data_IF_813910731405
#
_entry.id   IF_813910731405
#
_cell.length_a   1.000
_cell.length_b   1.000
_cell.length_c   1.000
_cell.angle_alpha   90.00
_cell.angle_beta   90.00
_cell.angle_gamma   90.00
#
_symmetry.space_group_name_H-M   'P 1'
#
loop_
_entity.id
_entity.type
_entity.pdbx_description
1 polymer ?
#
# COMPACT_ATOMS: atom_id res chain seq x y z
N UNK A 1 107.37 -9.17 37.96
CA UNK A 1 107.85 -7.26 38.35
C UNK A 1 106.29 -6.99 38.82
N UNK A 2 106.12 -6.52 39.99
CA UNK A 2 106.28 -5.05 40.71
C UNK A 2 104.91 -4.35 40.28
N UNK A 3 103.99 -4.00 40.97
CA UNK A 3 103.51 -2.97 41.49
C UNK A 3 101.63 -3.43 42.23
N UNK A 4 101.11 -3.46 43.31
CA UNK A 4 101.24 -2.62 44.44
C UNK A 4 99.90 -1.35 44.14
N UNK A 5 98.97 -1.75 44.79
CA UNK A 5 98.46 -0.48 45.90
C UNK A 5 96.86 -0.90 45.81
N UNK A 6 96.20 -1.12 46.98
CA UNK A 6 96.22 -0.36 48.28
C UNK A 6 95.62 -1.22 49.52
N UNK A 7 96.13 -1.38 50.82
CA UNK A 7 95.03 -1.65 51.88
C UNK A 7 94.24 -0.56 52.07
N UNK A 8 92.71 -1.28 52.53
CA UNK A 8 92.46 -0.79 54.03
C UNK A 8 91.93 -2.37 55.19
N UNK A 9 92.59 -2.53 56.10
CA UNK A 9 92.19 -3.67 57.00
C UNK A 9 91.04 -3.02 57.69
N UNK A 10 90.29 -3.49 58.72
CA UNK A 10 89.86 -3.24 59.71
C UNK A 10 88.87 -4.83 60.10
N UNK A 11 89.58 -5.30 61.25
CA UNK A 11 88.87 -6.08 62.70
C UNK A 11 87.68 -5.48 62.99
N UNK A 12 86.70 -6.17 63.25
CA UNK A 12 85.63 -6.23 64.38
C UNK A 12 85.34 -7.81 64.45
N UNK A 13 85.65 -8.50 65.65
CA UNK A 13 84.93 -9.90 66.64
C UNK A 13 83.74 -8.94 67.30
N UNK A 14 82.78 -9.49 66.51
CA UNK A 14 81.51 -9.12 67.76
C UNK A 14 80.20 -10.80 67.40
N UNK A 15 80.24 -11.67 68.06
CA UNK A 15 79.76 -12.39 68.52
C UNK A 15 78.38 -11.69 69.31
N UNK A 16 77.34 -11.81 68.75
CA UNK A 16 75.79 -11.58 68.42
C UNK A 16 74.49 -11.81 68.43
N UNK A 17 74.14 -12.36 69.37
CA UNK A 17 73.08 -12.84 68.76
C UNK A 17 71.94 -12.14 69.33
N UNK A 18 71.56 -11.68 68.41
CA UNK A 18 70.42 -10.79 67.99
C UNK A 18 69.59 -10.62 66.61
N UNK A 19 68.26 -11.60 67.53
CA UNK A 19 67.23 -11.35 66.00
C UNK A 19 67.12 -10.36 65.83
N UNK A 20 67.30 -10.38 64.08
CA UNK A 20 67.88 -9.14 63.33
C UNK A 20 66.42 -8.96 62.93
N UNK A 21 65.05 -8.21 63.63
CA UNK A 21 63.87 -7.76 62.61
C UNK A 21 63.80 -7.23 61.29
N UNK A 22 62.92 -8.73 60.75
CA UNK A 22 62.93 -8.33 59.11
C UNK A 22 62.45 -7.00 58.84
N UNK A 23 63.32 -6.52 57.79
CA UNK A 23 62.87 -4.99 57.35
C UNK A 23 61.22 -5.00 56.33
N UNK A 24 60.82 -4.31 56.96
CA UNK A 24 59.50 -4.00 56.36
C UNK A 24 59.46 -3.73 54.85
N UNK A 25 59.34 -5.16 54.04
CA UNK A 25 58.69 -4.77 52.56
C UNK A 25 57.46 -5.54 52.69
N UNK A 26 56.29 -5.07 51.59
CA UNK A 26 54.69 -5.11 52.01
C UNK A 26 55.06 -7.16 51.86
N UNK A 27 53.88 -7.22 52.16
CA UNK A 27 53.85 -8.97 51.81
C UNK A 27 53.85 -9.78 50.58
N UNK A 28 55.43 -10.32 50.00
CA UNK A 28 55.54 -11.00 49.14
C UNK A 28 55.21 -12.41 49.84
N UNK A 29 54.53 -12.82 48.82
CA UNK A 29 53.91 -14.39 48.93
C UNK A 29 54.94 -15.47 48.43
N UNK A 30 56.13 -14.85 48.72
CA UNK A 30 57.12 -15.62 47.99
C UNK A 30 57.87 -16.49 49.38
N UNK A 31 57.91 -17.67 49.54
CA UNK A 31 58.68 -19.28 50.18
C UNK A 31 57.39 -19.54 51.39
N UNK A 32 56.53 -19.46 51.15
CA UNK A 32 54.98 -19.75 51.67
C UNK A 32 54.75 -21.10 51.55
N UNK A 33 55.76 -21.99 50.75
CA UNK A 33 55.35 -23.60 50.64
C UNK A 33 54.19 -23.56 49.70
N UNK A 34 53.70 -22.54 49.28
CA UNK A 34 52.81 -22.56 47.85
C UNK A 34 53.18 -21.67 46.63
N UNK A 35 52.54 -22.51 45.63
CA UNK A 35 52.78 -21.43 44.47
C UNK A 35 52.05 -20.90 44.01
N UNK A 36 51.90 -19.85 44.21
CA UNK A 36 51.11 -18.61 44.20
C UNK A 36 50.52 -17.77 42.31
N UNK A 37 49.95 -17.36 42.28
CA UNK A 37 49.38 -16.99 40.68
C UNK A 37 50.49 -16.14 39.87
N UNK A 38 51.34 -15.20 40.98
CA UNK A 38 52.56 -14.49 40.30
C UNK A 38 53.61 -15.17 40.59
N UNK A 39 53.63 -16.71 40.89
CA UNK A 39 55.00 -16.89 41.19
C UNK A 39 55.62 -18.43 40.15
N UNK A 40 56.90 -18.14 39.79
CA UNK A 40 57.18 -19.78 39.08
C UNK A 40 57.64 -20.50 39.48
N UNK A 41 57.80 -20.25 41.16
CA UNK A 41 58.51 -21.19 42.61
C UNK A 41 58.30 -20.46 43.13
N UNK A 42 58.68 -21.40 44.42
CA UNK A 42 58.53 -21.08 45.85
C UNK A 42 59.40 -21.76 46.08
N UNK A 43 60.39 -20.95 47.05
CA UNK A 43 61.57 -21.97 47.82
C UNK A 43 61.25 -22.30 49.05
N UNK A 44 60.30 -22.78 49.47
CA UNK A 44 59.30 -23.18 50.82
C UNK A 44 58.90 -24.69 50.36
N UNK A 45 58.67 -24.74 48.89
CA UNK A 45 58.28 -26.03 48.59
C UNK A 45 59.62 -27.00 48.30
N UNK A 46 59.87 -28.06 48.85
CA UNK A 46 61.32 -28.72 49.14
C UNK A 46 61.57 -30.00 48.14
N UNK A 47 60.41 -29.92 46.97
CA UNK A 47 61.07 -30.77 45.91
C UNK A 47 59.09 -30.48 45.40
N UNK A 48 59.62 -31.20 43.62
CA UNK A 48 58.12 -31.15 42.91
C UNK A 48 57.86 -30.29 42.37
N UNK A 49 56.75 -29.82 41.37
CA UNK A 49 55.87 -28.95 40.73
C UNK A 49 56.23 -27.91 42.01
N UNK A 50 56.34 -26.99 41.24
CA UNK A 50 56.03 -25.32 42.51
C UNK A 50 57.77 -25.06 43.15
N UNK A 51 58.43 -26.09 42.98
CA UNK A 51 59.84 -25.80 43.78
C UNK A 51 60.86 -24.87 42.82
N UNK A 52 61.65 -23.95 43.94
CA UNK A 52 62.50 -23.25 42.79
C UNK A 52 63.99 -24.11 42.24
N UNK A 53 63.92 -24.78 40.97
CA UNK A 53 65.06 -25.39 40.69
C UNK A 53 66.23 -24.56 41.06
N UNK A 54 67.29 -25.38 41.22
CA UNK A 54 68.50 -25.24 41.65
C UNK A 54 70.04 -25.17 40.05
N UNK A 55 69.27 -25.85 39.27
CA UNK A 55 69.88 -26.30 37.56
C UNK A 55 68.85 -26.56 37.04
N UNK A 56 69.29 -26.30 35.64
CA UNK A 56 69.16 -25.99 34.18
C UNK A 56 70.09 -27.22 33.86
N UNK A 57 69.70 -28.17 32.95
CA UNK A 57 70.04 -29.53 31.99
C UNK A 57 69.74 -28.66 31.05
N UNK A 58 70.94 -28.68 29.94
CA UNK A 58 70.87 -28.32 28.74
C UNK A 58 70.12 -29.49 27.65
N UNK A 59 69.50 -29.39 26.80
CA UNK A 59 69.86 -30.57 25.81
C UNK A 59 70.95 -30.15 25.16
N UNK A 60 71.17 -31.23 24.00
CA UNK A 60 72.38 -30.95 22.73
C UNK A 60 72.38 -29.91 21.84
N UNK A 61 71.17 -29.58 21.80
CA UNK A 61 71.15 -28.47 20.57
C UNK A 61 70.77 -26.86 21.08
N UNK A 62 70.47 -26.81 22.44
CA UNK A 62 70.76 -25.47 23.37
C UNK A 62 71.49 -25.28 24.15
N UNK A 63 71.33 -23.71 24.62
CA UNK A 63 71.57 -23.53 25.97
C UNK A 63 70.62 -23.58 27.33
N UNK A 64 70.91 -23.90 28.29
CA UNK A 64 70.20 -23.49 29.58
C UNK A 64 70.52 -22.79 30.71
N UNK A 65 70.13 -21.16 31.14
CA UNK A 65 70.19 -20.96 31.81
C UNK A 65 69.37 -20.45 33.10
N UNK A 66 69.87 -20.38 34.17
CA UNK A 66 68.60 -20.33 35.37
C UNK A 66 68.36 -18.69 35.25
N UNK A 67 67.94 -17.92 35.26
CA UNK A 67 67.21 -16.44 35.41
C UNK A 67 66.15 -15.97 36.39
N UNK A 68 66.44 -15.29 37.36
CA UNK A 68 65.97 -14.59 38.47
C UNK A 68 66.57 -15.19 39.92
N UNK A 69 65.53 -15.13 40.83
CA UNK A 69 65.99 -15.20 42.36
C UNK A 69 65.12 -16.12 42.94
N UNK A 70 65.63 -17.31 43.56
CA UNK A 70 64.80 -18.06 44.00
C UNK A 70 64.14 -17.43 45.22
N UNK A 71 64.59 -16.12 45.52
CA UNK A 71 63.94 -15.25 46.87
C UNK A 71 63.05 -14.36 46.10
N UNK A 72 62.82 -14.29 45.07
CA UNK A 72 62.17 -13.60 44.21
C UNK A 72 60.72 -14.26 43.98
N UNK A 73 60.76 -15.32 43.54
CA UNK A 73 59.84 -16.29 43.65
C UNK A 73 59.36 -16.45 41.74
N UNK A 74 60.94 -15.76 40.77
CA UNK A 74 60.46 -15.89 39.64
C UNK A 74 61.85 -16.38 39.15
N UNK A 75 62.27 -17.06 39.69
CA UNK A 75 63.39 -17.98 38.91
C UNK A 75 63.11 -19.68 38.10
N UNK A 76 63.29 -18.99 37.04
CA UNK A 76 63.11 -20.20 36.02
C UNK A 76 64.19 -20.12 34.72
N UNK A 77 63.84 -21.36 34.55
CA UNK A 77 65.36 -21.60 33.42
C UNK A 77 64.94 -21.16 32.08
N UNK A 78 65.73 -20.15 31.12
CA UNK A 78 65.83 -19.89 29.87
C UNK A 78 66.18 -20.91 28.80
N UNK A 79 65.84 -21.04 28.51
CA UNK A 79 66.46 -21.86 27.50
C UNK A 79 66.45 -21.08 25.84
N UNK A 80 67.91 -21.07 25.84
CA UNK A 80 68.29 -20.75 23.78
C UNK A 80 68.61 -21.47 23.08
N UNK A 81 68.11 -21.89 21.89
CA UNK A 81 68.17 -22.60 21.09
C UNK A 81 69.57 -22.62 19.73
N UNK A 82 70.45 -23.39 19.70
CA UNK A 82 71.77 -23.06 19.24
C UNK A 82 71.33 -21.91 18.05
N UNK A 83 72.17 -21.25 16.86
CA UNK A 83 71.82 -20.70 16.03
C UNK A 83 72.03 -22.06 14.86
N UNK A 84 71.72 -21.89 14.00
CA UNK A 84 72.11 -22.25 12.54
C UNK A 84 73.45 -22.18 12.37
N UNK A 85 73.90 -23.36 11.97
CA UNK A 85 75.67 -23.48 11.61
C UNK A 85 75.84 -24.93 11.59
N UNK A 86 76.40 -25.20 10.10
CA UNK A 86 76.67 -26.39 9.10
C UNK A 86 77.46 -27.03 10.43
N UNK A 87 77.66 -28.01 10.15
CA UNK A 87 78.51 -29.35 10.91
C UNK A 87 78.35 -29.75 12.56
N UNK A 88 77.37 -28.78 12.69
CA UNK A 88 77.05 -29.01 14.26
C UNK A 88 76.42 -30.02 15.04
N UNK A 89 75.59 -30.95 14.03
CA UNK A 89 75.40 -32.05 14.09
C UNK A 89 73.31 -32.30 14.71
N UNK A 90 73.33 -30.13 15.00
CA UNK A 90 72.17 -29.58 15.24
C UNK A 90 71.18 -29.24 14.09
N UNK A 91 69.61 -29.50 14.73
CA UNK A 91 69.23 -28.82 13.27
C UNK A 91 68.15 -28.03 14.26
N UNK A 92 68.08 -26.46 14.64
CA UNK A 92 67.22 -26.05 15.56
C UNK A 92 66.14 -25.06 15.05
N UNK A 93 65.06 -25.12 15.61
CA UNK A 93 63.64 -24.56 14.83
C UNK A 93 64.31 -23.32 13.90
N UNK A 94 63.56 -22.92 12.46
CA UNK A 94 63.67 -22.34 12.00
C UNK A 94 65.11 -22.20 10.92
N UNK A 95 66.05 -23.27 11.27
CA UNK A 95 66.90 -23.92 10.23
C UNK A 95 66.25 -24.82 9.26
N UNK A 96 67.15 -24.49 8.04
CA UNK A 96 66.77 -25.58 6.84
C UNK A 96 68.17 -25.95 6.25
N UNK A 97 67.83 -26.89 5.22
CA UNK A 97 68.95 -27.46 4.84
C UNK A 97 69.58 -26.00 3.36
N UNK A 98 69.42 -25.04 3.71
CA UNK A 98 70.15 -23.58 3.15
C UNK A 98 70.79 -22.92 3.82
N UNK A 99 70.09 -22.97 5.05
CA UNK A 99 70.85 -22.02 6.27
C UNK A 99 71.68 -22.67 7.23
N UNK A 100 71.70 -24.53 7.35
CA UNK A 100 72.06 -25.34 8.17
C UNK A 100 72.31 -27.16 7.47
N UNK A 101 73.62 -27.26 7.11
CA UNK A 101 73.34 -28.61 6.37
C UNK A 101 73.49 -29.82 7.07
N UNK A 102 72.90 -29.96 8.37
CA UNK A 102 72.86 -30.92 9.30
C UNK A 102 71.19 -30.97 9.17
N UNK A 103 70.51 -30.27 8.80
CA UNK A 103 68.99 -30.10 8.12
C UNK A 103 68.62 -30.97 6.99
N UNK A 104 67.90 -31.87 7.10
CA UNK A 104 68.20 -32.67 5.57
C UNK A 104 66.76 -32.80 4.86
N UNK A 105 65.48 -31.68 5.72
CA UNK A 105 64.25 -31.92 4.86
C UNK A 105 63.63 -32.60 4.20
N UNK A 106 64.03 -33.79 4.33
CA UNK A 106 63.65 -34.79 3.11
C UNK A 106 62.16 -35.64 3.58
N UNK A 107 61.34 -35.58 2.91
CA UNK A 107 59.70 -35.62 2.91
C UNK A 107 59.29 -37.38 3.09
N UNK A 108 59.21 -37.87 4.38
CA UNK A 108 59.39 -39.43 4.33
C UNK A 108 60.36 -40.50 5.72
N UNK A 109 61.23 -39.32 5.51
CA UNK A 109 62.50 -40.00 6.70
C UNK A 109 62.25 -40.47 7.93
N UNK A 110 61.26 -40.27 8.54
CA UNK A 110 60.68 -40.44 10.14
C UNK A 110 60.47 -39.16 10.77
N UNK A 111 61.21 -38.05 10.16
CA UNK A 111 61.23 -36.69 11.67
C UNK A 111 60.23 -35.52 10.36
N UNK A 112 59.53 -34.55 11.09
CA UNK A 112 59.14 -33.70 10.90
C UNK A 112 59.95 -32.18 10.82
N UNK A 113 60.58 -31.84 10.04
CA UNK A 113 61.47 -31.10 9.53
C UNK A 113 60.93 -29.33 9.47
N UNK A 114 61.60 -28.39 9.42
CA UNK A 114 60.73 -27.20 9.04
C UNK A 114 61.20 -26.63 7.34
N UNK A 115 60.12 -26.71 6.48
CA UNK A 115 58.83 -26.54 6.57
C UNK A 115 57.58 -27.51 6.25
N UNK A 116 58.41 -28.75 7.05
CA UNK A 116 57.11 -29.84 6.05
C UNK A 116 56.08 -29.61 7.98
N UNK A 117 54.54 -30.30 7.11
CA UNK A 117 53.43 -29.93 8.79
C UNK A 117 53.63 -31.66 9.22
N UNK A 118 53.83 -32.53 7.95
CA UNK A 118 53.59 -34.33 8.52
C UNK A 118 55.23 -35.03 7.16
N UNK A 119 55.34 -35.86 7.78
CA UNK A 119 56.61 -36.36 7.25
C UNK A 119 56.31 -37.54 6.60
N UNK A 120 55.88 -38.05 5.34
CA UNK A 120 55.15 -38.89 3.99
C UNK A 120 53.65 -39.30 5.12
N UNK A 121 53.41 -39.26 6.62
CA UNK A 121 52.30 -40.30 6.84
C UNK A 121 51.48 -38.81 7.09
N UNK A 122 50.83 -38.07 6.45
CA UNK A 122 50.07 -36.93 6.73
C UNK A 122 48.85 -37.22 6.71
N UNK A 123 47.84 -36.75 7.18
CA UNK A 123 46.39 -36.80 6.94
C UNK A 123 45.81 -37.03 5.66
N UNK A 124 45.04 -38.11 5.64
CA UNK A 124 44.54 -38.47 4.19
C UNK A 124 43.19 -38.49 4.53
N UNK A 125 42.61 -37.73 5.97
CA UNK A 125 41.40 -37.52 5.88
C UNK A 125 40.97 -36.91 6.92
N UNK A 126 40.25 -35.77 7.11
CA UNK A 126 40.14 -34.78 8.20
C UNK A 126 38.38 -34.73 8.89
N UNK A 127 38.78 -34.85 10.10
CA UNK A 127 37.12 -34.51 10.80
C UNK A 127 36.84 -33.14 11.00
N UNK A 128 35.45 -33.20 10.20
CA UNK A 128 34.73 -31.79 10.33
C UNK A 128 33.62 -31.51 10.82
N UNK A 129 33.00 -30.34 10.86
CA UNK A 129 31.35 -30.59 11.52
C UNK A 129 30.26 -30.52 10.01
N UNK A 130 28.95 -30.07 9.84
CA UNK A 130 28.35 -30.40 9.02
C UNK A 130 28.19 -28.88 8.59
N UNK A 131 28.90 -28.31 8.96
CA UNK A 131 29.25 -26.27 8.73
C UNK A 131 30.22 -26.02 8.36
N UNK A 132 31.76 -26.81 8.76
CA UNK A 132 32.66 -26.70 8.60
C UNK A 132 33.58 -27.94 8.07
N UNK A 133 32.96 -28.76 6.81
CA UNK A 133 33.61 -30.03 6.89
C UNK A 133 34.99 -29.78 6.15
N UNK A 134 35.89 -30.50 6.64
CA UNK A 134 37.60 -30.71 6.43
C UNK A 134 38.42 -30.94 5.71
N UNK A 135 38.89 -30.42 5.20
CA UNK A 135 39.42 -31.08 3.91
C UNK A 135 40.91 -30.61 3.64
N UNK A 136 41.83 -31.66 3.36
CA UNK A 136 43.21 -32.21 3.18
C UNK A 136 43.48 -31.30 2.59
N UNK A 137 44.22 -30.33 1.76
CA UNK A 137 45.28 -29.09 1.20
C UNK A 137 46.67 -29.88 1.45
N UNK A 138 47.73 -29.54 0.37
CA UNK A 138 48.86 -29.88 0.10
C UNK A 138 49.02 -31.47 -0.41
N UNK A 139 50.05 -32.00 -0.44
CA UNK A 139 50.26 -33.38 -0.40
C UNK A 139 50.95 -34.07 0.59
N UNK A 140 50.53 -35.26 0.62
CA UNK A 140 51.59 -35.79 1.32
C UNK A 140 53.10 -36.29 0.83
N UNK A 141 53.16 -36.27 -0.44
CA UNK A 141 54.48 -36.37 -0.88
C UNK A 141 55.47 -35.42 -1.17
N UNK A 142 54.55 -34.37 -0.71
CA UNK A 142 55.61 -32.87 0.02
C UNK A 142 55.54 -32.27 1.09
N UNK A 143 54.87 -33.31 2.13
CA UNK A 143 54.89 -32.96 3.08
C UNK A 143 54.25 -31.67 3.99
N UNK A 144 53.45 -31.12 2.50
CA UNK A 144 52.94 -30.04 3.83
C UNK A 144 51.32 -29.73 3.81
N UNK A 145 50.52 -31.39 3.75
CA UNK A 145 49.52 -32.31 4.02
C UNK A 145 48.85 -31.59 5.05
N UNK A 146 47.44 -31.02 5.27
CA UNK A 146 47.25 -30.75 6.53
C UNK A 146 45.31 -30.34 6.15
N UNK A 147 44.86 -30.11 7.50
CA UNK A 147 43.85 -30.18 7.43
C UNK A 147 43.07 -28.73 7.68
N UNK A 148 42.25 -28.16 6.63
CA UNK A 148 41.84 -27.12 6.65
C UNK A 148 39.57 -27.28 6.78
N UNK A 149 39.54 -26.32 6.92
CA UNK A 149 38.04 -25.82 6.96
C UNK A 149 37.74 -24.90 6.68
N UNK A 150 36.77 -25.31 5.83
CA UNK A 150 36.06 -24.03 4.89
C UNK A 150 34.44 -23.67 5.63
N UNK A 151 33.87 -22.73 6.16
CA UNK A 151 32.97 -22.65 6.49
C UNK A 151 32.12 -22.36 5.23
N UNK A 152 30.71 -23.11 5.68
CA UNK A 152 29.90 -23.35 4.88
C UNK A 152 28.79 -21.65 5.77
N UNK A 153 28.73 -21.10 4.84
CA UNK A 153 28.02 -19.74 5.23
C UNK A 153 26.65 -19.35 4.54
N UNK A 154 26.45 -20.02 3.34
CA UNK A 154 25.17 -19.91 2.54
C UNK A 154 24.31 -20.87 3.08
N UNK A 155 22.90 -20.32 2.32
CA UNK A 155 22.05 -21.51 3.13
C UNK A 155 21.40 -22.09 2.07
N UNK A 156 21.70 -23.48 2.08
CA UNK A 156 21.52 -24.18 0.88
C UNK A 156 20.46 -25.57 1.55
N UNK A 157 19.71 -25.60 0.48
CA UNK A 157 18.66 -27.08 0.82
C UNK A 157 19.52 -28.84 0.97
N UNK A 158 19.77 -29.24 1.72
CA UNK A 158 20.02 -30.30 1.99
C UNK A 158 21.48 -30.62 1.69
N UNK A 159 22.25 -30.05 2.21
CA UNK A 159 23.59 -29.98 2.22
C UNK A 159 23.84 -30.42 4.61
N UNK A 160 23.39 -30.75 5.37
CA UNK A 160 23.15 -30.88 6.40
C UNK A 160 23.79 -30.30 7.64
N UNK A 161 23.69 -28.47 6.75
CA UNK A 161 24.46 -27.46 7.78
C UNK A 161 23.36 -26.87 8.16
N UNK A 162 22.82 -26.19 8.90
CA UNK A 162 22.01 -24.81 9.34
C UNK A 162 23.16 -23.95 9.52
N UNK A 163 23.74 -23.00 8.95
CA UNK A 163 24.64 -22.03 8.52
C UNK A 163 24.24 -20.88 9.46
N UNK A 164 24.96 -19.99 10.03
CA UNK A 164 24.35 -18.82 11.04
C UNK A 164 23.70 -17.69 9.90
N UNK A 165 22.73 -17.71 10.29
CA UNK A 165 21.67 -16.46 9.39
C UNK A 165 21.25 -17.34 8.73
N UNK A 166 20.66 -18.42 8.72
CA UNK A 166 19.71 -19.71 8.13
C UNK A 166 18.15 -19.78 9.13
N UNK A 167 17.37 -20.40 8.29
CA UNK A 167 16.52 -20.67 9.40
C UNK A 167 15.22 -21.43 8.45
N UNK A 168 14.49 -22.04 9.41
CA UNK A 168 13.81 -23.22 8.37
C UNK A 168 13.05 -22.55 7.52
N UNK A 169 13.13 -21.49 7.02
CA UNK A 169 12.09 -20.88 5.71
C UNK A 169 13.29 -20.51 4.40
N UNK A 170 14.44 -20.76 4.37
CA UNK A 170 15.46 -20.72 3.79
C UNK A 170 16.22 -21.81 3.41
N UNK A 171 16.41 -22.60 4.86
CA UNK A 171 17.62 -24.05 4.72
C UNK A 171 16.66 -25.33 5.22
N UNK A 172 16.22 -26.20 4.94
CA UNK A 172 15.56 -27.64 5.51
C UNK A 172 16.68 -28.35 6.17
N UNK A 173 17.75 -27.68 6.46
CA UNK A 173 18.60 -28.50 7.77
C UNK A 173 18.85 -27.63 8.80
N UNK A 174 17.86 -26.39 8.86
CA UNK A 174 17.37 -25.75 10.16
C UNK A 174 16.53 -26.31 10.64
N UNK A 175 15.41 -27.14 10.46
CA UNK A 175 14.17 -27.74 10.77
C UNK A 175 14.46 -28.61 12.21
N UNK A 176 16.01 -28.92 12.21
CA UNK A 176 16.17 -29.90 13.51
C UNK A 176 16.56 -28.86 14.99
N UNK A 177 16.72 -27.67 14.59
CA UNK A 177 16.76 -26.35 15.87
C UNK A 177 15.81 -25.47 15.93
N UNK A 178 14.80 -26.32 16.57
CA UNK A 178 13.63 -25.92 17.09
C UNK A 178 13.82 -24.42 17.52
N UNK A 179 12.65 -23.72 17.79
CA UNK A 179 13.22 -21.94 18.50
C UNK A 179 13.76 -22.01 19.64
N UNK A 180 14.83 -21.79 20.10
CA UNK A 180 15.51 -21.97 21.36
C UNK A 180 15.95 -20.47 21.68
N UNK A 181 15.17 -20.62 22.93
CA UNK A 181 15.09 -19.65 24.22
C UNK A 181 16.13 -19.35 24.60
N UNK A 182 16.47 -17.84 24.47
CA UNK A 182 17.92 -16.88 25.07
C UNK A 182 19.15 -17.08 24.08
N UNK A 183 18.93 -17.31 23.00
CA UNK A 183 19.96 -17.58 21.94
C UNK A 183 20.58 -16.10 21.22
N UNK A 184 19.62 -15.34 21.56
CA UNK A 184 19.72 -14.09 20.66
C UNK A 184 19.18 -13.06 19.91
N UNK A 185 18.18 -14.12 18.91
CA UNK A 185 17.59 -14.04 18.05
C UNK A 185 16.27 -14.59 18.16
N UNK A 186 15.07 -13.67 18.19
CA UNK A 186 13.71 -13.74 17.90
C UNK A 186 13.56 -14.78 17.02
N UNK A 187 13.12 -15.88 16.94
CA UNK A 187 12.50 -17.23 16.44
C UNK A 187 11.38 -16.90 16.04
N UNK A 188 11.09 -17.88 15.29
CA UNK A 188 9.41 -17.66 14.92
C UNK A 188 8.58 -18.61 15.40
N UNK A 189 7.40 -18.19 16.36
CA UNK A 189 6.73 -18.46 17.77
C UNK A 189 7.54 -18.21 19.11
N UNK A 190 8.78 -17.40 18.91
CA UNK A 190 8.91 -16.52 20.48
C UNK A 190 8.42 -14.81 20.44
N UNK A 191 8.16 -14.36 21.40
CA UNK A 191 7.78 -13.18 21.70
C UNK A 191 8.81 -12.16 21.71
N UNK A 192 9.98 -12.95 22.39
CA UNK A 192 11.04 -12.43 23.03
C UNK A 192 12.19 -13.33 23.49
N UNK A 193 13.18 -12.87 23.24
CA UNK A 193 14.18 -14.11 23.54
C UNK A 193 15.79 -13.43 24.78
N UNK A 194 15.05 -14.26 26.00
CA UNK A 194 16.36 -13.70 27.00
C UNK A 194 15.84 -12.75 27.57
N UNK A 195 15.54 -11.54 26.80
CA UNK A 195 15.04 -10.07 27.41
C UNK A 195 13.68 -9.98 27.41
N UNK A 196 12.55 -11.05 27.84
CA UNK A 196 11.36 -11.14 27.98
C UNK A 196 11.25 -10.35 29.46
N UNK A 197 9.80 -9.46 29.15
CA UNK A 197 9.02 -8.79 30.58
C UNK A 197 9.12 -9.68 31.43
N UNK A 198 9.56 -9.05 32.93
CA UNK A 198 9.62 -9.89 34.01
C UNK A 198 7.83 -9.28 34.51
N UNK A 199 7.93 -8.36 34.50
CA UNK A 199 6.48 -8.03 34.85
C UNK A 199 5.52 -6.60 33.71
N UNK A 200 4.93 -6.60 33.80
CA UNK A 200 4.15 -5.87 33.33
C UNK A 200 3.61 -4.44 33.94
N UNK A 201 3.66 -3.50 33.37
CA UNK A 201 2.64 -2.03 34.20
C UNK A 201 1.99 -1.47 33.23
N UNK A 202 0.50 -0.80 33.61
CA UNK A 202 -0.65 -0.16 32.85
C UNK A 202 0.53 0.78 31.94
N UNK A 203 -0.32 1.05 30.57
CA UNK A 203 0.13 1.71 29.76
C UNK A 203 -0.36 3.18 30.24
N UNK A 204 -1.45 3.44 30.94
CA UNK A 204 -2.06 4.40 31.50
C UNK A 204 -3.17 3.97 32.86
N UNK A 205 -3.83 4.65 33.17
CA UNK A 205 -4.49 4.73 34.47
C UNK A 205 -6.45 3.67 34.37
N UNK A 206 -6.33 3.52 32.96
CA UNK A 206 -7.44 2.76 32.64
C UNK A 206 -7.62 1.81 32.04
N UNK A 207 -6.23 1.07 32.25
CA UNK A 207 -5.56 -0.41 31.94
C UNK A 207 -5.28 -1.22 33.10
N UNK A 208 -5.06 -2.22 33.14
CA UNK A 208 -4.48 -3.35 33.63
C UNK A 208 -3.73 -4.20 33.15
N UNK A 209 -2.43 -4.35 33.02
CA UNK A 209 -1.66 -5.10 32.73
C UNK A 209 -1.04 -5.77 33.38
N UNK A 210 -1.39 -7.25 32.49
CA UNK A 210 -0.80 -8.97 32.96
C UNK A 210 -0.12 -9.41 32.24
N UNK A 211 0.60 -10.04 32.96
CA UNK A 211 2.42 -11.18 32.27
C UNK A 211 1.98 -12.34 31.80
N UNK A 212 1.43 -12.66 30.60
CA UNK A 212 1.36 -13.93 29.98
C UNK A 212 2.49 -14.64 29.56
N UNK A 213 2.62 -15.54 29.43
CA UNK A 213 3.38 -16.93 28.84
C UNK A 213 4.77 -16.64 30.10
N UNK A 214 6.16 -17.43 30.02
CA UNK A 214 7.16 -17.66 30.51
C UNK A 214 8.35 -16.88 29.87
N UNK A 215 9.17 -16.34 30.51
CA UNK A 215 10.65 -15.86 30.16
C UNK A 215 11.31 -17.42 29.62
N UNK A 216 11.47 -18.25 30.20
CA UNK A 216 11.86 -19.33 29.70
C UNK A 216 11.10 -20.19 28.60
N UNK A 217 10.14 -20.08 28.48
CA UNK A 217 10.09 -20.35 27.15
C UNK A 217 9.96 -19.72 26.09
N UNK A 218 10.41 -18.20 26.17
CA UNK A 218 10.87 -16.93 25.12
C UNK A 218 9.38 -16.39 24.54
N UNK A 219 8.00 -16.98 25.15
CA UNK A 219 6.41 -16.72 25.04
C UNK A 219 5.84 -15.59 25.90
N UNK A 220 6.74 -15.02 26.81
CA UNK A 220 6.26 -13.63 27.86
C UNK A 220 5.41 -12.38 27.48
N UNK A 221 4.86 -11.88 27.49
CA UNK A 221 3.84 -11.37 26.65
C UNK A 221 2.96 -10.33 27.38
N UNK A 222 3.07 -8.99 27.54
CA UNK A 222 1.98 -8.16 28.45
C UNK A 222 0.87 -7.90 27.51
N UNK A 223 -0.22 -8.80 28.40
CA UNK A 223 -1.77 -8.16 27.75
C UNK A 223 -2.49 -7.56 28.58
N UNK A 224 -3.11 -6.46 27.98
CA UNK A 224 -3.87 -5.00 28.59
C UNK A 224 -5.50 -5.33 28.64
N UNK A 225 -5.83 -5.55 29.66
CA UNK A 225 -7.14 -5.51 30.36
C UNK A 225 -8.21 -4.07 30.55
N UNK A 226 -8.46 -3.33 29.17
CA UNK A 226 -9.57 -1.97 29.61
C UNK A 226 -10.24 -2.40 31.35
N UNK A 227 -10.32 -1.45 31.80
CA UNK A 227 -10.96 -1.28 33.11
C UNK A 227 -12.32 -0.47 32.49
N UNK A 228 -13.67 -1.14 32.88
CA UNK A 228 -14.71 -0.86 32.37
C UNK A 228 -15.74 -0.44 33.58
N UNK A 229 -15.15 -0.36 34.36
CA UNK A 229 -15.83 -0.15 36.13
C UNK A 229 -15.73 1.29 35.84
N UNK A 230 -16.48 2.40 36.47
CA UNK A 230 -17.38 3.10 36.61
C UNK A 230 -16.36 3.66 38.11
N UNK A 231 -15.09 4.20 38.78
CA UNK A 231 -14.62 4.34 40.20
C UNK A 231 -14.40 5.27 40.06
N UNK A 232 -14.61 6.58 40.78
CA UNK A 232 -14.32 8.11 40.67
C UNK A 232 -13.06 7.79 41.34
N UNK A 233 -12.31 8.20 41.67
CA UNK A 233 -10.60 8.91 42.59
C UNK A 233 -9.48 7.95 41.65
N UNK A 234 -9.92 6.82 40.71
CA UNK A 234 -8.84 6.34 40.60
C UNK A 234 -7.69 6.71 39.35
N UNK A 235 -7.98 7.71 38.93
CA UNK A 235 -7.58 8.95 37.54
C UNK A 235 -7.80 8.01 36.30
N UNK A 236 -9.27 7.14 36.28
CA UNK A 236 -9.68 6.38 34.85
C UNK A 236 -10.78 6.95 34.93
N UNK A 237 -11.86 7.09 33.59
CA UNK A 237 -12.36 7.71 32.97
C UNK A 237 -13.06 6.40 31.56
N UNK A 238 -13.62 5.81 31.95
CA UNK A 238 -13.88 4.18 31.34
C UNK A 238 -15.31 5.09 29.88
N UNK A 239 -15.01 4.21 29.00
CA UNK A 239 -16.38 4.59 28.10
C UNK A 239 -17.82 4.07 28.62
N UNK A 240 -18.49 4.96 28.47
CA UNK A 240 -19.77 5.14 28.79
C UNK A 240 -19.98 5.14 30.65
N UNK A 241 -19.09 5.65 31.15
CA UNK A 241 -18.72 6.66 32.65
C UNK A 241 -19.01 8.12 32.27
N UNK A 242 -19.84 8.22 33.83
CA UNK A 242 -19.90 10.12 33.15
C UNK A 242 -19.82 10.41 34.55
N UNK A 243 -19.25 12.29 34.40
CA UNK A 243 -18.81 12.64 35.85
C UNK A 243 -19.58 12.35 37.05
N UNK A 244 -21.08 12.06 37.04
CA UNK A 244 -21.67 11.78 38.16
C UNK A 244 -21.54 10.44 38.69
N UNK A 245 -20.88 9.40 37.35
CA UNK A 245 -20.95 7.96 37.93
C UNK A 245 -18.77 7.61 38.32
N UNK A 246 -18.38 8.61 38.12
CA UNK A 246 -16.84 8.48 37.68
C UNK A 246 -16.13 9.81 38.05
N UNK A 247 -15.56 10.64 39.28
CA UNK A 247 -14.99 11.15 39.27
C UNK A 247 -14.36 12.44 38.25
N UNK A 248 -13.32 11.45 37.53
CA UNK A 248 -12.12 11.08 37.29
C UNK A 248 -12.89 11.78 36.01
N UNK A 249 -13.60 11.41 35.25
CA UNK A 249 -14.39 11.42 34.05
C UNK A 249 -14.84 13.19 34.05
N UNK A 250 -13.43 14.27 33.47
CA UNK A 250 -13.91 15.54 32.93
C UNK A 250 -15.15 16.25 32.09
N UNK A 251 -15.93 17.41 32.72
CA UNK A 251 -16.66 17.84 31.59
C UNK A 251 -15.94 19.35 31.14
N UNK A 252 -14.92 19.24 30.45
CA UNK A 252 -13.83 20.30 29.96
C UNK A 252 -14.14 20.15 28.04
N UNK A 253 -14.71 21.03 27.42
CA UNK A 253 -14.38 21.00 26.16
C UNK A 253 -13.20 21.55 25.68
N UNK A 254 -12.67 20.45 24.97
CA UNK A 254 -11.17 20.77 24.86
C UNK A 254 -9.65 19.63 24.84
N UNK A 255 -10.25 18.62 25.52
CA UNK A 255 -9.32 17.71 26.25
C UNK A 255 -9.37 16.58 24.96
N UNK A 256 -9.70 16.59 24.21
CA UNK A 256 -9.50 15.21 23.36
C UNK A 256 -10.49 14.19 23.13
N UNK A 257 -11.71 14.40 23.91
CA UNK A 257 -12.81 13.41 23.78
C UNK A 257 -14.02 14.06 23.27
N UNK A 258 -14.77 12.97 22.90
CA UNK A 258 -16.57 13.92 22.33
C UNK A 258 -17.36 13.57 23.89
N UNK A 259 -17.47 13.61 24.62
CA UNK A 259 -18.86 13.41 25.87
C UNK A 259 -20.29 13.66 25.34
N UNK A 260 -21.26 12.81 25.88
CA UNK A 260 -22.38 12.81 26.20
C UNK A 260 -23.13 14.19 26.50
N UNK A 261 -23.45 14.92 25.22
CA UNK A 261 -23.58 16.69 25.39
C UNK A 261 -22.66 17.16 24.53
N UNK A 262 -21.53 16.94 24.23
CA UNK A 262 -21.10 17.52 23.11
C UNK A 262 -20.79 16.90 21.13
N UNK A 263 -20.62 17.98 20.60
CA UNK A 263 -20.68 17.71 19.10
C UNK A 263 -19.64 17.69 18.37
N UNK A 264 -18.46 18.43 19.00
CA UNK A 264 -16.64 18.38 18.77
C UNK A 264 -16.41 18.75 19.93
N UNK A 265 -14.88 18.91 20.57
CA UNK A 265 -13.97 18.94 21.42
C UNK A 265 -12.86 19.68 21.23
N UNK A 266 -13.22 21.36 21.26
CA UNK A 266 -11.95 22.48 20.83
C UNK A 266 -11.58 22.50 19.67
N UNK A 267 -12.01 21.68 18.85
CA UNK A 267 -11.98 21.75 17.20
C UNK A 267 -13.23 21.81 16.52
N UNK A 268 -14.33 22.49 17.10
CA UNK A 268 -15.44 22.82 16.50
C UNK A 268 -15.84 23.53 15.46
N UNK A 269 -16.38 23.33 14.34
CA UNK A 269 -17.11 23.95 12.63
C UNK A 269 -16.91 25.02 12.81
N UNK A 270 -16.00 26.13 12.35
CA UNK A 270 -16.41 27.57 12.57
C UNK A 270 -17.48 28.11 11.37
N UNK A 271 -17.66 27.57 10.68
CA UNK A 271 -18.18 27.50 9.19
C UNK A 271 -18.64 26.27 8.70
N UNK A 272 -20.38 26.51 7.79
CA UNK A 272 -20.57 25.46 7.25
C UNK A 272 -21.14 25.39 5.95
N UNK A 273 -20.85 24.51 4.81
CA UNK A 273 -21.06 24.80 3.57
C UNK A 273 -22.04 23.95 3.15
N UNK A 274 -22.85 24.68 2.30
CA UNK A 274 -24.29 24.45 1.58
C UNK A 274 -23.93 23.42 0.86
N UNK A 275 -24.57 21.83 0.75
CA UNK A 275 -24.45 20.45 0.04
C UNK A 275 -24.44 21.28 -1.55
N UNK A 276 -25.68 22.12 -1.72
CA UNK A 276 -26.36 22.67 -3.05
C UNK A 276 -27.05 24.01 -2.67
N UNK A 277 -27.69 24.53 -4.19
CA UNK A 277 -27.88 26.18 -3.35
C UNK A 277 -28.82 26.06 -2.58
N UNK A 278 -29.99 24.81 -3.45
CA UNK A 278 -31.39 25.06 -2.27
C UNK A 278 -31.53 24.22 -0.81
N UNK A 279 -30.17 24.28 -0.05
CA UNK A 279 -30.17 24.15 1.29
C UNK A 279 -29.15 25.22 1.63
N UNK A 280 -30.07 25.83 3.14
CA UNK A 280 -29.90 26.69 3.66
C UNK A 280 -28.87 26.07 4.83
N UNK A 281 -27.55 26.09 5.51
CA UNK A 281 -27.00 26.06 6.42
C UNK A 281 -26.74 26.60 7.43
N UNK A 282 -27.03 26.79 8.51
CA UNK A 282 -26.70 27.52 9.70
C UNK A 282 -25.96 27.11 11.00
N UNK A 283 -24.85 27.67 11.65
CA UNK A 283 -24.28 27.09 12.37
C UNK A 283 -24.38 27.66 13.63
N UNK A 284 -25.02 26.59 14.72
CA UNK A 284 -25.53 26.61 16.35
C UNK A 284 -25.07 26.23 16.95
N UNK A 285 -25.39 26.73 18.22
CA UNK A 285 -24.56 26.27 19.40
C UNK A 285 -23.42 26.91 19.91
N UNK A 286 -22.39 26.61 20.81
CA UNK A 286 -21.71 27.03 21.63
C UNK A 286 -20.53 26.64 21.32
N UNK A 287 -19.30 27.33 21.27
CA UNK A 287 -18.15 26.93 21.17
C UNK A 287 -16.99 26.25 22.52
N UNK A 288 -17.73 27.16 23.37
CA UNK A 288 -16.73 26.52 25.17
C UNK A 288 -17.75 25.75 25.58
N UNK A 289 -18.57 25.55 24.75
CA UNK A 289 -19.48 24.25 25.44
C UNK A 289 -20.06 23.56 24.72
N UNK A 290 -18.46 23.00 23.22
CA UNK A 290 -18.43 22.09 22.41
C UNK A 290 -19.41 21.43 21.65
N UNK A 291 -20.45 22.49 21.95
CA UNK A 291 -21.96 21.71 21.45
C UNK A 291 -22.59 22.46 19.97
N UNK A 292 -21.39 23.39 19.10
CA UNK A 292 -21.67 23.86 17.96
C UNK A 292 -21.71 22.45 16.59
N UNK A 293 -23.07 22.80 16.08
CA UNK A 293 -23.30 21.77 15.03
C UNK A 293 -23.89 22.58 13.84
N UNK A 294 -24.02 22.37 12.44
CA UNK A 294 -24.85 22.43 11.51
C UNK A 294 -26.20 22.08 11.38
N UNK A 295 -26.90 22.81 11.38
CA UNK A 295 -28.71 22.67 10.76
C UNK A 295 -28.81 22.81 9.60
N UNK A 296 -29.19 22.05 9.03
CA UNK A 296 -29.61 22.15 7.68
C UNK A 296 -31.11 22.26 7.63
N UNK A 297 -31.31 23.58 6.50
CA UNK A 297 -33.01 23.78 5.96
C UNK A 297 -33.36 23.72 4.57
N UNK A 298 -34.07 23.06 4.41
CA UNK A 298 -34.59 23.38 2.66
C UNK A 298 -34.99 24.34 2.43
N UNK A 299 -34.36 25.18 1.49
CA UNK A 299 -35.08 26.37 0.48
C UNK A 299 -36.13 25.91 0.24
N UNK A 300 -37.55 26.27 0.04
CA UNK A 300 -38.61 25.60 -0.09
C UNK A 300 -39.63 27.02 -0.74
N UNK A 301 -38.93 28.28 -0.49
CA UNK A 301 -39.70 29.66 -1.51
C UNK A 301 -39.14 29.34 -2.54
N UNK A 302 -40.21 30.37 -3.67
CA UNK A 302 -39.65 30.60 -4.86
C UNK A 302 -38.94 32.00 -4.53
N UNK A 303 -37.64 32.25 -4.60
CA UNK A 303 -36.94 33.69 -4.54
C UNK A 303 -36.26 33.84 -5.61
N UNK A 304 -36.32 35.27 -6.10
CA UNK A 304 -35.25 35.08 -6.93
C UNK A 304 -33.79 35.62 -6.66
N UNK A 305 -32.71 35.29 -7.27
CA UNK A 305 -31.48 35.49 -7.11
C UNK A 305 -30.87 35.03 -6.11
N UNK A 306 -31.49 34.09 -5.32
CA UNK A 306 -30.52 32.82 -3.96
C UNK A 306 -29.93 31.59 -4.73
N UNK A 307 -30.02 31.83 -5.93
CA UNK A 307 -29.43 30.65 -7.03
C UNK A 307 -29.93 29.34 -6.52
N UNK A 308 -31.09 29.25 -6.51
CA UNK A 308 -31.84 28.27 -5.69
C UNK A 308 -33.29 28.03 -6.77
N UNK A 309 -33.74 26.69 -7.48
CA UNK A 309 -34.79 26.82 -7.89
C UNK A 309 -35.80 25.80 -7.17
N UNK A 310 -36.38 26.12 -6.01
CA UNK A 310 -37.12 25.51 -5.27
C UNK A 310 -37.83 24.62 -5.87
N UNK A 311 -38.68 23.21 -5.19
CA UNK A 311 -39.48 22.30 -5.89
C UNK A 311 -40.81 23.37 -5.99
N UNK A 312 -41.29 23.37 -7.47
CA UNK A 312 -42.57 23.70 -7.77
C UNK A 312 -42.66 25.39 -8.05
N UNK A 313 -41.26 26.13 -7.90
CA UNK A 313 -41.30 27.20 -8.54
C UNK A 313 -40.43 26.96 -10.67
N UNK A 314 -41.25 28.13 -10.95
CA UNK A 314 -40.97 28.58 -12.15
C UNK A 314 -40.32 29.62 -12.74
N UNK A 315 -40.03 29.61 -13.68
CA UNK A 315 -39.15 31.37 -14.28
C UNK A 315 -39.78 32.26 -13.89
N UNK A 316 -40.88 32.00 -13.92
CA UNK A 316 -42.76 33.26 -13.96
C UNK A 316 -42.28 33.75 -12.06
N UNK A 317 -41.74 33.18 -11.32
CA UNK A 317 -41.59 33.00 -9.69
C UNK A 317 -40.57 33.14 -9.29
N UNK A 318 -39.44 32.49 -9.65
CA UNK A 318 -37.72 32.28 -9.52
C UNK A 318 -37.44 32.13 -10.92
N UNK A 319 -36.19 33.43 -10.76
CA UNK A 319 -35.17 33.60 -12.03
C UNK A 319 -34.25 32.48 -12.03
N UNK A 320 -33.54 31.91 -11.08
CA UNK A 320 -32.93 30.57 -10.89
C UNK A 320 -33.07 29.13 -11.27
N UNK A 321 -34.78 29.28 -11.60
CA UNK A 321 -35.13 28.04 -12.31
C UNK A 321 -35.01 28.42 -13.63
N UNK A 322 -34.58 27.09 -14.16
CA UNK A 322 -33.97 27.30 -15.75
C UNK A 322 -35.15 26.65 -16.40
N UNK A 323 -35.45 27.27 -17.39
CA UNK A 323 -36.30 27.09 -18.07
C UNK A 323 -36.56 25.28 -18.58
N UNK A 324 -37.85 25.26 -18.24
CA UNK A 324 -37.83 23.35 -18.45
C UNK A 324 -38.59 23.62 -19.62
N UNK A 325 -38.01 23.24 -20.72
CA UNK A 325 -39.02 23.11 -22.39
C UNK A 325 -39.92 21.74 -21.93
N UNK A 326 -40.47 22.27 -22.48
CA UNK A 326 -42.44 21.56 -23.10
C UNK A 326 -41.61 20.73 -24.03
N UNK A 327 -42.30 19.44 -23.94
CA UNK A 327 -42.41 18.48 -24.82
C UNK A 327 -43.54 18.21 -25.69
N UNK A 328 -43.14 17.69 -27.10
CA UNK A 328 -44.43 17.71 -27.82
C UNK A 328 -44.98 17.00 -27.03
N UNK A 329 -45.01 15.91 -26.35
CA UNK A 329 -46.12 15.03 -25.47
C UNK A 329 -46.51 15.93 -24.41
N UNK A 330 -46.01 17.15 -24.08
CA UNK A 330 -47.13 17.61 -22.79
C UNK A 330 -47.89 18.95 -23.73
N UNK A 331 -47.54 18.94 -25.03
CA UNK A 331 -47.96 20.49 -25.95
C UNK A 331 -48.99 19.33 -26.50
N UNK A 332 -49.47 18.33 -26.65
CA UNK A 332 -50.17 17.81 -27.13
C UNK A 332 -49.37 17.78 -28.62
N UNK A 333 -48.88 17.77 -29.13
CA UNK A 333 -48.36 17.85 -30.74
C UNK A 333 -47.84 16.73 -31.20
N UNK A 334 -48.64 16.39 -32.25
CA UNK A 334 -47.93 15.00 -32.82
C UNK A 334 -47.09 15.09 -33.99
N UNK A 335 -47.03 16.54 -34.70
CA UNK A 335 -46.42 16.59 -35.76
C UNK A 335 -45.98 18.26 -36.00
N UNK A 336 -45.08 18.53 -36.88
CA UNK A 336 -44.77 20.06 -36.72
C UNK A 336 -43.68 21.00 -35.61
N UNK A 337 -43.20 22.18 -35.52
CA UNK A 337 -42.61 22.45 -35.09
C UNK A 337 -43.00 23.60 -33.72
N UNK A 338 -43.72 23.22 -33.12
CA UNK A 338 -44.38 24.12 -31.86
C UNK A 338 -42.86 24.53 -31.38
N UNK A 339 -43.07 25.62 -30.34
CA UNK A 339 -42.34 26.63 -29.60
C UNK A 339 -42.09 25.36 -27.96
N UNK A 340 -41.16 25.04 -27.47
CA UNK A 340 -40.85 24.75 -26.14
C UNK A 340 -41.32 25.25 -25.30
N UNK A 341 -41.45 26.52 -25.16
CA UNK A 341 -41.93 28.07 -23.64
C UNK A 341 -40.85 28.03 -23.66
N UNK A 342 -39.31 27.91 -23.66
CA UNK A 342 -37.64 28.22 -23.68
C UNK A 342 -37.05 29.08 -24.35
N UNK A 343 -37.62 29.51 -26.15
CA UNK A 343 -37.20 30.13 -27.17
C UNK A 343 -36.47 29.09 -28.20
N UNK A 344 -36.60 27.77 -27.79
CA UNK A 344 -36.65 27.09 -28.77
C UNK A 344 -37.75 26.05 -29.52
N UNK A 345 -37.55 25.82 -30.67
CA UNK A 345 -38.52 24.97 -31.56
C UNK A 345 -38.44 23.66 -31.43
N UNK A 346 -39.49 22.98 -30.89
CA UNK A 346 -39.73 21.24 -31.46
C UNK A 346 -39.91 20.91 -32.41
N UNK A 347 -39.33 19.62 -32.63
CA UNK A 347 -39.43 18.65 -33.86
C UNK A 347 -40.17 17.53 -33.67
N UNK A 348 -42.00 17.39 -33.73
CA UNK A 348 -42.66 16.60 -33.42
C UNK A 348 -43.40 15.51 -34.64
N UNK A 349 -42.28 15.79 -35.44
CA UNK A 349 -42.50 14.22 -36.33
C UNK A 349 -43.19 14.97 -37.63
N UNK A 350 -43.55 13.82 -38.26
CA UNK A 350 -44.52 14.16 -40.24
C UNK A 350 -45.83 13.10 -39.72
N UNK A 351 -46.80 13.60 -40.40
CA UNK A 351 -47.59 12.50 -40.38
C UNK A 351 -47.72 11.17 -41.08
N UNK A 352 -48.11 10.52 -41.28
CA UNK A 352 -48.31 9.22 -42.07
C UNK A 352 -48.76 9.85 -43.21
N UNK A 353 -48.28 9.15 -45.08
CA UNK A 353 -48.53 9.65 -46.06
C UNK A 353 -50.16 9.82 -46.50
N UNK A 354 -51.09 9.14 -45.50
CA UNK A 354 -52.40 9.75 -45.93
C UNK A 354 -52.66 10.70 -44.87
N UNK A 355 -52.17 11.58 -44.09
CA UNK A 355 -52.72 12.52 -43.13
C UNK A 355 -51.60 13.97 -43.26
N UNK A 356 -52.12 14.85 -42.78
CA UNK A 356 -51.38 16.28 -43.19
C UNK A 356 -51.74 16.73 -41.85
N UNK A 357 -49.95 17.64 -41.37
CA UNK A 357 -50.48 18.43 -39.80
C UNK A 357 -50.85 20.02 -40.16
N UNK A 358 -51.98 19.57 -39.35
CA UNK A 358 -52.83 21.02 -39.16
C UNK A 358 -52.73 21.23 -37.80
N UNK A 359 -52.59 21.97 -37.25
CA UNK A 359 -52.57 22.98 -35.52
C UNK A 359 -51.65 21.77 -34.85
N UNK A 360 -50.87 21.20 -35.54
CA UNK A 360 -49.63 19.95 -34.66
C UNK A 360 -50.63 18.82 -34.33
N UNK A 361 -51.33 18.85 -34.81
CA UNK A 361 -52.39 16.91 -35.19
C UNK A 361 -52.14 16.82 -36.16
N UNK A 362 -52.16 15.06 -36.41
CA UNK A 362 -52.43 14.56 -37.65
C UNK A 362 -53.51 14.38 -38.04
N UNK A 363 -53.81 14.96 -39.05
CA UNK A 363 -55.28 14.77 -39.47
C UNK A 363 -55.54 14.19 -41.00
N UNK A 364 -56.49 13.04 -41.22
CA UNK A 364 -56.39 12.23 -41.80
C UNK A 364 -56.47 13.33 -43.53
N UNK A 365 -56.12 13.13 -44.92
CA UNK A 365 -55.96 13.59 -45.82
C UNK A 365 -57.34 12.87 -46.79
N UNK A 366 -58.58 13.71 -46.42
CA UNK A 366 -59.46 13.67 -46.94
C UNK A 366 -59.60 13.01 -48.28
N UNK A 367 -59.75 11.67 -48.56
CA UNK A 367 -59.67 11.08 -49.79
C UNK A 367 -61.05 11.94 -50.07
N UNK A 368 -60.24 13.03 -51.38
CA UNK A 368 -61.51 14.17 -52.02
C UNK A 368 -61.94 12.99 -53.27
N UNK A 369 -63.34 12.54 -53.36
CA UNK A 369 -64.13 12.57 -54.09
C UNK A 369 -64.44 13.71 -54.96
N UNK A 370 -65.38 13.72 -56.09
CA UNK A 370 -65.81 14.97 -56.88
C UNK A 370 -66.35 16.00 -56.36
N UNK A 371 -65.47 17.18 -56.44
CA UNK A 371 -66.02 18.26 -55.81
C UNK A 371 -65.82 18.77 -54.11
N UNK A 372 -64.72 17.76 -53.48
CA UNK A 372 -64.15 17.75 -52.57
C UNK A 372 -63.12 18.98 -52.53
N UNK A 373 -62.66 19.66 -51.07
CA UNK A 373 -61.29 20.93 -51.09
C UNK A 373 -60.23 20.13 -51.31
N UNK A 374 -59.53 20.66 -51.93
CA UNK A 374 -57.82 20.01 -51.83
C UNK A 374 -56.57 21.34 -52.31
N UNK A 375 -55.25 21.31 -52.03
CA UNK A 375 -54.72 21.92 -52.34
C UNK A 375 -53.78 21.28 -53.39
N UNK A 376 -53.31 19.81 -53.70
CA UNK A 376 -52.77 19.28 -54.93
C UNK A 376 -53.63 18.00 -54.80
N UNK A 377 -53.23 17.37 -56.16
CA UNK A 377 -53.53 16.39 -56.76
C UNK A 377 -53.39 15.39 -55.92
N UNK A 378 -52.74 14.74 -54.93
CA UNK A 378 -52.74 13.93 -53.86
C UNK A 378 -53.99 14.33 -52.93
N UNK A 379 -54.82 15.10 -52.85
CA UNK A 379 -55.85 15.06 -52.28
C UNK A 379 -57.14 14.32 -52.93
N UNK A 380 -56.55 14.13 -53.97
CA UNK A 380 -58.23 13.67 -54.93
C UNK A 380 -58.24 12.20 -55.13
N UNK A 381 -59.23 11.67 -55.46
CA UNK A 381 -58.82 9.93 -55.88
C UNK A 381 -59.96 9.90 -56.87
N UNK A 382 -59.60 8.35 -57.59
CA UNK A 382 -60.65 8.13 -59.15
C UNK A 382 -59.87 8.68 -59.99
N UNK A 383 -58.93 9.70 -60.35
CA UNK A 383 -58.30 9.76 -61.47
C UNK A 383 -58.60 11.77 -61.53
N UNK A 384 -59.03 11.68 -60.73
CA UNK A 384 -59.47 13.03 -60.46
C UNK A 384 -58.30 14.27 -59.97
N UNK A 385 -57.95 15.18 -60.76
CA UNK A 385 -57.20 16.56 -60.21
C UNK A 385 -57.65 17.43 -59.54
N UNK A 386 -56.87 18.33 -58.87
CA UNK A 386 -57.38 19.16 -58.26
C UNK A 386 -57.06 20.86 -58.83
N UNK A 387 -58.35 21.30 -59.21
CA UNK A 387 -57.95 22.91 -59.54
C UNK A 387 -58.17 23.80 -58.59
N UNK A 388 -57.26 24.53 -58.83
CA UNK A 388 -57.69 26.08 -58.18
C UNK A 388 -58.21 27.28 -58.93
N UNK A 389 -57.55 26.78 -60.08
CA UNK A 389 -58.42 28.13 -61.20
C UNK A 389 -58.60 27.40 -62.70
N UNK A 390 -59.28 27.43 -63.75
CA UNK A 390 -59.62 27.01 -64.48
C UNK A 390 -59.40 28.47 -65.59
N UNK A 391 -58.08 28.03 -66.11
CA UNK A 391 -57.62 28.45 -67.25
C UNK A 391 -58.42 29.13 -68.63
N UNK A 392 -59.20 28.48 -68.35
CA UNK A 392 -60.42 28.24 -69.96
C UNK A 392 -61.54 29.30 -69.81
N UNK A 393 -62.29 29.11 -68.22
CA UNK A 393 -63.11 30.42 -67.71
C UNK A 393 -62.76 31.23 -66.96
N UNK A 394 -61.66 31.33 -66.63
CA UNK A 394 -60.88 32.09 -65.66
C UNK A 394 -61.75 32.10 -64.47
N UNK A 395 -62.93 30.88 -64.23
CA UNK A 395 -63.00 30.70 -62.53
C UNK A 395 -62.06 30.47 -61.55
N UNK A 396 -61.96 30.68 -60.15
CA UNK A 396 -61.18 30.41 -59.56
C UNK A 396 -62.24 29.41 -58.54
N UNK A 397 -61.75 28.43 -58.15
CA UNK A 397 -62.15 27.56 -56.67
C UNK A 397 -61.76 27.92 -55.36
N UNK A 398 -62.39 28.26 -54.62
CA UNK A 398 -62.03 28.62 -53.37
C UNK A 398 -61.94 27.14 -52.39
N UNK A 399 -60.76 27.22 -51.83
CA UNK A 399 -59.85 25.79 -51.25
C UNK A 399 -59.96 24.75 -52.22
N UNK A 400 -59.48 25.03 -53.89
CA UNK A 400 -59.07 24.08 -54.81
C UNK A 400 -60.57 22.93 -54.69
N UNK A 401 -60.66 22.12 -55.64
CA UNK A 401 -61.92 21.55 -56.36
C UNK A 401 -61.36 20.11 -56.85
N UNK A 402 -61.35 18.92 -56.48
CA UNK A 402 -61.09 17.60 -57.02
C UNK A 402 -62.19 17.45 -58.17
N UNK A 403 -61.68 17.31 -59.20
CA UNK A 403 -62.48 17.64 -60.67
C UNK A 403 -61.36 16.75 -61.52
N UNK A 404 -62.61 16.51 -62.87
CA UNK A 404 -61.70 15.73 -63.98
C UNK A 404 -62.19 16.50 -64.85
N UNK A 405 -61.41 16.78 -66.45
CA UNK A 405 -61.76 17.22 -67.50
C UNK A 405 -62.92 16.57 -67.72
N UNK A 406 -63.60 17.45 -68.77
CA UNK A 406 -64.96 16.84 -69.22
C UNK A 406 -65.03 17.26 -71.20
N UNK A 407 -65.15 16.15 -71.77
CA UNK A 407 -66.49 16.70 -73.12
C UNK A 407 -67.71 16.35 -73.60
N UNK A 408 -68.53 17.14 -73.55
CA UNK A 408 -69.85 16.46 -73.60
C UNK A 408 -70.00 15.17 -74.17
N UNK A 409 -70.04 15.04 -75.67
CA UNK A 409 -69.91 14.32 -76.19
C UNK A 409 -69.07 12.95 -76.39
N UNK A 410 -67.98 13.30 -76.07
CA UNK A 410 -66.58 12.04 -76.30
C UNK A 410 -65.66 11.63 -74.80
N UNK A 411 -65.93 12.64 -73.95
CA UNK A 411 -65.59 12.32 -72.89
C UNK A 411 -66.27 12.83 -71.29
N UNK A 412 -67.79 12.27 -71.34
CA UNK A 412 -68.56 12.83 -70.24
C UNK A 412 -68.04 12.71 -69.49
N UNK A 413 -68.16 12.72 -67.95
CA UNK A 413 -68.40 13.05 -66.34
C UNK A 413 -68.67 11.16 -66.05
N UNK A 414 -67.74 10.58 -65.71
CA UNK A 414 -67.98 9.49 -65.14
C UNK A 414 -68.52 9.10 -63.32
N UNK A 415 -68.63 10.81 -63.13
CA UNK A 415 -69.54 10.84 -62.42
C UNK A 415 -69.66 12.56 -62.13
N UNK A 416 -71.11 12.90 -61.90
CA UNK A 416 -71.19 14.62 -61.87
C UNK A 416 -71.70 14.99 -63.34
N UNK A 417 -71.50 16.00 -62.95
CA UNK A 417 -72.10 17.20 -64.36
C UNK A 417 -71.10 17.84 -65.15
N UNK A 418 -71.01 17.62 -66.34
CA UNK A 418 -69.74 18.38 -67.23
C UNK A 418 -70.08 20.05 -67.37
N UNK A 419 -69.45 20.69 -66.68
CA UNK A 419 -70.10 22.21 -66.79
C UNK A 419 -68.82 23.11 -67.59
N UNK A 420 -68.82 23.62 -68.58
CA UNK A 420 -68.10 24.06 -69.32
C UNK A 420 -68.48 25.56 -70.56
N UNK A 421 -67.92 26.11 -71.46
CA UNK A 421 -68.61 26.67 -72.43
C UNK A 421 -68.39 26.07 -74.13
N UNK A 422 -68.75 26.47 -74.92
CA UNK A 422 -69.46 26.21 -76.28
C UNK A 422 -68.32 27.26 -77.06
N UNK A 423 -67.13 26.55 -76.75
CA UNK A 423 -66.54 27.34 -77.74
C UNK A 423 -66.79 27.79 -79.20
N UNK A 424 -66.36 29.19 -79.68
CA UNK A 424 -67.53 29.62 -81.04
C UNK A 424 -66.97 28.92 -82.16
N UNK A 425 -66.19 27.94 -82.48
CA UNK A 425 -65.22 26.91 -82.95
C UNK A 425 -65.47 25.53 -83.31
N UNK A 426 -65.87 25.13 -82.38
CA UNK A 426 -66.27 23.61 -82.10
C UNK A 426 -67.52 22.80 -81.82
N UNK A 427 -68.49 22.23 -82.40
CA UNK A 427 -69.71 21.80 -81.54
C UNK A 427 -69.60 20.93 -80.38
N UNK A 428 -68.27 21.36 -79.23
CA UNK A 428 -68.25 20.63 -78.19
C UNK A 428 -68.15 21.15 -77.26
N UNK A 429 -69.52 21.25 -75.87
CA UNK A 429 -69.27 21.94 -74.50
C UNK A 429 -67.81 20.89 -73.89
N UNK A 430 -66.87 21.85 -73.46
CA UNK A 430 -65.72 21.63 -73.06
C UNK A 430 -65.44 22.03 -71.34
N UNK A 431 -65.11 21.25 -70.37
CA UNK A 431 -64.82 22.23 -69.54
C UNK A 431 -64.56 20.80 -68.07
N UNK A 432 -64.82 21.36 -66.82
CA UNK A 432 -64.99 20.47 -65.46
C UNK A 432 -66.34 19.79 -64.90
N UNK A 433 -66.27 18.72 -64.78
CA UNK A 433 -66.58 17.49 -64.33
C UNK A 433 -67.07 18.34 -62.39
N UNK A 434 -68.45 18.46 -62.08
CA UNK A 434 -68.73 19.14 -61.09
C UNK A 434 -70.28 18.24 -60.84
N UNK A 435 -69.55 18.08 -58.89
CA UNK A 435 -70.59 17.48 -57.95
C UNK A 435 -72.29 17.66 -58.19
N UNK A 436 -72.47 16.83 -58.51
CA UNK A 436 -74.17 16.97 -58.95
C UNK A 436 -75.31 17.43 -57.75
N UNK A 437 -75.75 18.51 -57.90
CA UNK A 437 -76.96 18.95 -57.42
C UNK A 437 -78.37 19.16 -57.32
N UNK A 438 -79.34 19.32 -56.86
CA UNK A 438 -80.63 19.45 -56.76
C UNK A 438 -80.85 20.93 -56.25
N UNK A 439 -80.09 21.86 -55.40
CA UNK A 439 -80.42 22.87 -54.58
C UNK A 439 -78.71 23.21 -54.13
N UNK A 440 -78.48 24.65 -53.89
CA UNK A 440 -77.39 25.02 -53.39
C UNK A 440 -76.99 24.55 -51.85
N UNK A 441 -78.02 24.23 -51.35
CA UNK A 441 -77.65 22.89 -49.92
C UNK A 441 -76.64 22.07 -50.10
N UNK A 442 -76.81 21.10 -50.93
CA UNK A 442 -75.94 20.19 -51.32
C UNK A 442 -74.49 20.16 -51.55
N UNK A 443 -73.81 21.68 -51.80
CA UNK A 443 -72.54 22.44 -52.10
C UNK A 443 -72.17 22.91 -51.34
N UNK A 444 -71.03 22.62 -51.61
CA UNK A 444 -70.13 22.99 -50.12
C UNK A 444 -69.85 24.75 -49.72
N UNK A 445 -69.40 25.18 -48.75
CA UNK A 445 -69.71 26.79 -48.77
C UNK A 445 -69.09 27.35 -49.52
N UNK A 446 -69.53 28.66 -49.91
CA UNK A 446 -69.52 29.31 -51.63
C UNK A 446 -69.39 28.55 -52.58
N UNK A 447 -70.04 27.67 -52.74
CA UNK A 447 -70.47 26.76 -54.43
C UNK A 447 -71.90 27.19 -53.92
N UNK A 448 -72.61 27.14 -55.33
CA UNK A 448 -74.25 27.18 -55.26
C UNK A 448 -74.05 26.19 -56.52
N UNK A 449 -75.85 25.47 -56.72
CA UNK A 449 -76.11 24.57 -57.74
C UNK A 449 -76.39 25.39 -59.02
N UNK A 450 -75.81 25.05 -60.13
CA UNK A 450 -75.62 25.75 -60.90
C UNK A 450 -75.90 24.56 -62.40
N UNK A 451 -76.95 24.90 -63.19
CA UNK A 451 -76.98 24.02 -64.12
C UNK A 451 -76.75 22.05 -63.70
N UNK A 452 -77.76 21.86 -62.48
CA UNK A 452 -77.37 20.92 -61.69
C UNK A 452 -76.04 20.30 -61.42
N UNK A 453 -75.03 21.11 -61.05
CA UNK A 453 -73.59 20.86 -60.88
C UNK A 453 -73.02 21.91 -59.64
N UNK A 454 -72.44 21.74 -58.65
CA UNK A 454 -72.03 22.82 -57.86
C UNK A 454 -71.00 23.65 -58.10
N UNK A 455 -71.14 24.78 -58.52
CA UNK A 455 -70.32 25.66 -59.30
C UNK A 455 -70.00 26.71 -58.04
N UNK A 456 -68.83 27.61 -58.14
CA UNK A 456 -68.10 28.38 -57.07
C UNK A 456 -69.19 29.64 -57.18
N UNK A 457 -69.61 30.27 -56.56
CA UNK A 457 -70.19 31.72 -56.11
C UNK A 457 -69.43 32.67 -56.61
#
# INVERSE_FOLDING_TARGET
>A
MKLLFLLFALMFLGCGNDVAKKPNTPAGTCGNGRLDTNETCDPGISSGEGSCQVSCGAGSCETAELVGSANECNLRCVRTPQACADGDGCCPQGCDASSDSDCTNTCGNGTVETPEICDGDCPTSCQGTACAPGVVVGSASTCDARCETEPIILCDDGDGCCAAGCDASNDSDCEMVGPSCGNGVVEAGELCDGNCPTACQPRNACETASLQGSAAQCNAGCEYDPISACVGGDGCCPAGCTNATDSDCSTTCGNNFIEPGETCDGNCPTSCTAPNACTRVTLTGDEEQCNVRCIEAQITQCQNNDGCCAAGCTTANDNDCACQPSTCQQLGAECGRPGNGCGQSLNCGQCASNETCSNFQCVPVSNGTLGAPCTGNENCTGGLTCVTTDTVTMVTYPNGYCTTFCAALIAPCTEGVCIGTTDAGLPLEVGNCHKPCTSSAQCRGGYSCVSGGCYPN
#
